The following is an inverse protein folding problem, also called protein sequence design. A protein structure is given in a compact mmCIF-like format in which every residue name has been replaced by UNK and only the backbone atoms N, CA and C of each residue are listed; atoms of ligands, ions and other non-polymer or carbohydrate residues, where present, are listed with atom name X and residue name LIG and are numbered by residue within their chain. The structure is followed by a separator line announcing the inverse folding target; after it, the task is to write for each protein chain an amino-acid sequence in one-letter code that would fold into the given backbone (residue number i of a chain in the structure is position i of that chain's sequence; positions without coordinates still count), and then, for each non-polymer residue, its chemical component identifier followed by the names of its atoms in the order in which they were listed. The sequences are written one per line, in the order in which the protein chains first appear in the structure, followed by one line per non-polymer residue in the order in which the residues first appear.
data_IF_784669673517
#
_entry.id   IF_784669673517
#
_cell.length_a   1.000
_cell.length_b   1.000
_cell.length_c   1.000
_cell.angle_alpha   90.00
_cell.angle_beta   90.00
_cell.angle_gamma   90.00
#
_symmetry.space_group_name_H-M   'P 1'
#
loop_
_entity.id
_entity.type
_entity.pdbx_description
1 polymer ?
#
# COMPACT_ATOMS: atom_id res chain seq x y z
N UNK A 1 -2.15 -16.17 26.75
CA UNK A 1 -2.26 -15.28 25.75
C UNK A 1 -4.17 -15.10 25.26
N UNK A 2 -4.59 -13.80 25.43
CA UNK A 2 -6.22 -13.14 25.60
C UNK A 2 -6.56 -12.92 24.04
N UNK A 3 -7.61 -14.02 23.60
CA UNK A 3 -8.19 -13.56 22.39
C UNK A 3 -8.90 -12.84 22.52
N UNK A 4 -8.85 -11.35 21.87
CA UNK A 4 -10.21 -10.48 21.66
C UNK A 4 -10.70 -10.28 20.45
N UNK A 5 -12.13 -10.24 20.05
CA UNK A 5 -12.96 -9.25 19.56
C UNK A 5 -13.66 -8.54 20.17
N UNK A 6 -14.39 -7.53 18.82
CA UNK A 6 -14.16 -7.18 18.20
C UNK A 6 -13.83 -5.35 17.97
N UNK A 7 -13.57 -4.56 16.93
CA UNK A 7 -13.25 -3.36 17.56
C UNK A 7 -13.64 -2.54 18.71
N UNK A 8 -14.32 -2.13 19.44
CA UNK A 8 -14.64 -2.07 20.57
C UNK A 8 -13.75 -2.12 21.75
N UNK A 9 -13.21 -2.64 21.77
CA UNK A 9 -11.97 -3.35 22.71
C UNK A 9 -10.55 -2.20 21.66
N UNK A 10 -10.73 -2.15 20.84
CA UNK A 10 -9.07 -2.67 20.23
C UNK A 10 -8.70 -1.50 20.50
N UNK A 11 -8.88 0.20 20.66
CA UNK A 11 -9.29 1.11 20.84
C UNK A 11 -7.86 0.86 22.56
N UNK A 12 -8.46 0.03 23.75
CA UNK A 12 -7.73 -0.06 24.57
C UNK A 12 -6.74 -1.08 23.96
N UNK A 13 -6.19 -1.91 23.14
CA UNK A 13 -5.37 -2.99 22.64
C UNK A 13 -4.11 -1.78 21.80
N UNK A 14 -4.39 -0.38 21.88
CA UNK A 14 -3.54 0.53 21.41
C UNK A 14 -2.10 0.65 22.23
N UNK A 15 -2.26 -0.16 23.91
CA UNK A 15 -1.12 0.48 24.59
C UNK A 15 -0.33 -1.14 24.92
N UNK A 16 -1.16 -1.94 24.34
CA UNK A 16 -0.35 -3.49 24.54
C UNK A 16 0.18 -3.92 23.67
N UNK A 17 1.28 -4.88 23.69
CA UNK A 17 1.99 -6.04 22.50
C UNK A 17 0.86 -6.41 22.19
N UNK A 18 0.57 -6.67 21.20
CA UNK A 18 -0.01 -8.10 20.42
C UNK A 18 0.61 -8.86 19.45
N UNK A 19 -0.19 -10.24 18.78
CA UNK A 19 -0.30 -10.51 17.47
C UNK A 19 -1.59 -10.04 16.77
N UNK A 20 -1.66 -8.75 15.92
CA UNK A 20 -2.38 -8.97 15.01
C UNK A 20 -2.80 -9.62 14.12
N UNK A 21 -3.52 -9.98 13.70
CA UNK A 21 -4.45 -10.95 12.57
C UNK A 21 -5.39 -10.43 11.76
N UNK A 22 -4.90 -10.36 10.81
CA UNK A 22 -6.08 -9.60 9.83
C UNK A 22 -6.28 -10.31 8.19
N UNK A 23 -7.58 -10.89 8.39
CA UNK A 23 -8.13 -12.02 7.50
C UNK A 23 -8.15 -10.56 5.86
N UNK A 24 -7.73 -11.14 4.83
CA UNK A 24 -8.20 -10.12 3.27
C UNK A 24 -9.69 -10.72 2.98
N UNK A 25 -10.01 -10.33 1.83
CA UNK A 25 -11.04 -10.21 1.38
C UNK A 25 -11.30 -11.16 0.10
N UNK A 26 -12.18 -12.21 -0.92
CA UNK A 26 -11.76 -12.33 -1.89
C UNK A 26 -11.70 -11.79 -3.40
N UNK A 27 -12.56 -10.42 -2.77
CA UNK A 27 -12.55 -9.31 -3.66
C UNK A 27 -11.21 -8.86 -4.28
N UNK A 28 -10.23 -8.98 -3.11
CA UNK A 28 -8.51 -8.70 -4.10
C UNK A 28 -7.64 -9.50 -4.49
N UNK A 29 -6.99 -9.80 -5.27
CA UNK A 29 -6.26 -10.48 -5.98
C UNK A 29 -4.78 -10.15 -5.53
N UNK A 30 -4.06 -11.81 -4.97
CA UNK A 30 -2.87 -11.78 -3.99
C UNK A 30 -2.10 -12.99 -4.84
N UNK A 31 -0.83 -12.91 -4.39
CA UNK A 31 0.30 -13.34 -4.61
C UNK A 31 0.30 -14.88 -3.84
N UNK A 32 0.07 -16.08 -4.24
CA UNK A 32 -0.51 -17.68 -3.57
C UNK A 32 1.30 -17.56 -3.00
N UNK A 33 1.10 -17.64 -1.74
CA UNK A 33 2.48 -18.23 -0.90
C UNK A 33 2.19 -17.74 0.45
N UNK A 34 3.56 -18.07 1.10
CA UNK A 34 4.13 -17.57 2.47
C UNK A 34 5.09 -16.55 2.31
N UNK A 35 5.42 -15.53 3.09
CA UNK A 35 6.23 -14.37 3.06
C UNK A 35 6.33 -14.37 4.89
N UNK A 36 7.38 -14.74 5.35
CA UNK A 36 7.61 -14.61 6.97
C UNK A 36 9.02 -13.80 6.67
N UNK A 37 8.61 -13.37 8.03
CA UNK A 37 9.90 -13.03 8.84
C UNK A 37 9.79 -12.67 10.84
N UNK A 38 10.63 -12.74 11.43
CA UNK A 38 10.74 -13.20 12.95
C UNK A 38 9.15 -11.57 13.41
N UNK A 39 8.93 -11.06 12.76
CA UNK A 39 8.00 -10.18 13.23
C UNK A 39 6.49 -9.71 12.63
N UNK A 40 6.43 -10.72 10.82
CA UNK A 40 5.64 -10.74 10.60
C UNK A 40 4.97 -11.99 9.64
N UNK A 41 3.69 -12.05 9.42
CA UNK A 41 3.51 -13.08 7.96
C UNK A 41 2.35 -12.98 7.55
N UNK A 42 2.44 -13.33 6.09
CA UNK A 42 1.27 -13.31 5.02
C UNK A 42 1.31 -15.09 4.35
N UNK A 43 0.25 -15.05 4.77
CA UNK A 43 -0.11 -16.14 3.77
C UNK A 43 -1.02 -16.44 2.78
N UNK A 44 -1.16 -17.03 1.79
CA UNK A 44 -2.17 -16.73 0.86
C UNK A 44 -2.44 -18.49 -0.07
N UNK A 45 -3.50 -19.06 0.67
CA UNK A 45 -3.64 -20.34 -0.44
C UNK A 45 -5.17 -20.46 -1.14
N UNK A 46 -5.91 -21.49 -1.56
CA UNK A 46 -7.30 -21.31 -1.95
C UNK A 46 -8.54 -21.55 -0.88
N UNK A 47 -8.31 -21.48 0.49
CA UNK A 47 -9.42 -21.30 1.32
C UNK A 47 -9.19 -20.16 2.43
N UNK A 48 -8.07 -19.33 2.25
CA UNK A 48 -7.62 -18.38 3.56
C UNK A 48 -6.55 -17.41 3.05
N UNK A 49 -6.71 -16.09 3.13
CA UNK A 49 -5.43 -15.54 2.85
C UNK A 49 -5.64 -14.19 4.00
N UNK A 50 -4.51 -14.16 5.36
CA UNK A 50 -4.16 -13.31 6.15
C UNK A 50 -2.87 -12.88 5.88
N UNK A 51 -2.43 -11.76 7.02
CA UNK A 51 -1.17 -11.42 7.24
C UNK A 51 -1.60 -10.75 9.06
N UNK A 52 -0.24 -11.51 10.06
CA UNK A 52 0.10 -11.25 11.35
C UNK A 52 0.93 -10.56 11.30
N UNK A 53 1.19 -9.21 12.28
CA UNK A 53 1.73 -8.63 12.63
C UNK A 53 2.36 -8.55 14.07
N UNK A 54 3.35 -8.43 14.49
CA UNK A 54 3.18 -7.98 15.78
C UNK A 54 3.63 -6.41 15.99
N UNK A 55 1.88 -6.11 16.73
CA UNK A 55 1.58 -4.89 16.62
C UNK A 55 2.13 -3.88 18.26
N UNK A 56 3.34 -3.06 18.55
CA UNK A 56 3.67 -2.43 19.39
C UNK A 56 2.35 -1.44 19.96
N UNK A 57 2.58 -0.92 21.28
CA UNK A 57 1.92 0.27 21.36
C UNK A 57 2.07 1.79 20.64
N UNK A 58 1.19 2.36 20.57
CA UNK A 58 0.92 3.58 19.76
C UNK A 58 2.18 4.68 20.31
N UNK A 59 1.96 4.89 21.92
CA UNK A 59 2.71 5.99 22.95
C UNK A 59 3.76 5.21 22.42
N UNK A 60 4.54 4.52 22.50
CA UNK A 60 6.01 3.61 22.19
C UNK A 60 6.41 4.70 20.53
N UNK A 61 5.44 4.33 19.52
CA UNK A 61 5.73 4.87 18.36
C UNK A 61 5.88 6.50 18.03
N UNK A 62 5.05 7.25 18.50
CA UNK A 62 5.42 8.79 18.49
C UNK A 62 4.09 9.18 19.52
N UNK A 63 4.79 10.15 20.06
CA UNK A 63 3.81 10.57 21.27
C UNK A 63 2.55 11.62 20.95
N UNK A 64 2.56 11.97 19.65
CA UNK A 64 1.58 12.65 19.07
C UNK A 64 0.61 12.33 18.10
N UNK A 65 0.25 10.97 17.68
CA UNK A 65 -0.93 10.58 17.10
C UNK A 65 -2.24 11.73 17.15
N UNK A 66 -2.38 12.14 15.99
CA UNK A 66 -3.79 12.42 16.32
C UNK A 66 -4.99 11.24 16.30
N UNK A 67 -6.24 11.89 17.08
CA UNK A 67 -7.24 10.64 17.31
C UNK A 67 -8.18 10.69 16.22
N UNK A 68 -8.57 9.27 15.98
CA UNK A 68 -9.13 9.35 14.86
C UNK A 68 -9.82 7.65 15.04
N UNK A 69 -11.25 7.77 14.98
CA UNK A 69 -12.31 6.76 15.24
C UNK A 69 -12.01 5.65 13.75
N UNK A 70 -11.81 6.40 12.77
CA UNK A 70 -11.68 5.80 11.63
C UNK A 70 -10.34 5.18 11.13
N UNK A 71 -9.57 5.17 12.08
CA UNK A 71 -8.17 4.65 11.88
C UNK A 71 -8.26 2.98 11.88
N UNK A 72 -7.84 1.81 11.30
CA UNK A 72 -8.45 0.62 10.74
C UNK A 72 -7.09 -0.47 10.41
N UNK A 73 -6.32 0.64 10.53
CA UNK A 73 -5.01 -0.40 10.49
C UNK A 73 -3.55 0.35 10.92
N UNK A 74 -2.94 -0.87 11.79
CA UNK A 74 -1.69 -0.21 12.43
C UNK A 74 -0.79 0.19 11.60
N UNK A 75 0.05 0.97 11.85
CA UNK A 75 1.50 1.47 11.20
C UNK A 75 2.24 0.29 10.43
N UNK A 76 2.64 -0.77 11.66
CA UNK A 76 3.17 -2.15 11.42
C UNK A 76 2.47 -3.12 10.56
N UNK A 77 1.35 -2.71 10.34
CA UNK A 77 0.13 -3.83 9.29
C UNK A 77 1.01 -3.46 7.52
N UNK A 78 0.62 -1.88 7.97
CA UNK A 78 0.77 -0.79 7.06
C UNK A 78 1.88 -1.36 6.37
N UNK A 79 3.10 -1.12 7.25
CA UNK A 79 4.44 -0.95 6.71
C UNK A 79 4.88 -2.59 6.27
N UNK A 80 4.39 -3.92 6.62
CA UNK A 80 3.98 -4.96 6.43
C UNK A 80 3.42 -5.63 5.10
N UNK A 81 2.19 -4.55 4.78
CA UNK A 81 1.93 -4.49 3.32
C UNK A 81 2.42 -4.11 2.15
N UNK A 82 2.97 -2.81 3.11
CA UNK A 82 4.13 -1.84 1.87
C UNK A 82 5.16 -2.59 0.99
N UNK A 83 5.23 -3.99 2.25
CA UNK A 83 6.48 -4.39 1.68
C UNK A 83 6.30 -5.64 0.64
N UNK A 84 4.77 -6.01 0.41
CA UNK A 84 4.33 -6.56 -0.29
C UNK A 84 3.92 -5.96 -1.27
N UNK A 85 2.92 -4.86 -1.65
CA UNK A 85 2.24 -4.25 -2.65
C UNK A 85 3.65 -3.98 -3.53
N UNK A 86 4.77 -3.36 -3.16
CA UNK A 86 5.76 -2.72 -3.74
C UNK A 86 6.83 -3.58 -4.21
N UNK A 87 6.31 -5.47 -4.16
CA UNK A 87 7.04 -6.45 -5.39
C UNK A 87 6.35 -6.31 -6.27
N UNK A 88 4.83 -6.05 -6.51
CA UNK A 88 4.59 -5.95 -7.93
C UNK A 88 5.17 -5.88 -8.80
N UNK A 89 5.04 -6.58 -9.97
CA UNK A 89 5.96 -6.05 -11.62
C UNK A 89 5.09 -5.54 -12.53
N UNK A 90 4.78 -4.34 -12.91
CA UNK A 90 4.66 -3.26 -13.64
C UNK A 90 3.55 -4.06 -14.71
N UNK A 91 3.96 -4.93 -15.48
CA UNK A 91 3.43 -5.43 -16.37
C UNK A 91 2.72 -6.84 -16.03
N UNK A 92 3.29 -7.28 -14.93
CA UNK A 92 2.23 -8.11 -13.96
C UNK A 92 0.90 -8.30 -13.49
N UNK A 93 0.66 -9.30 -12.91
CA UNK A 93 -1.27 -9.03 -12.22
C UNK A 93 -0.37 -8.05 -11.22
N UNK A 94 -1.92 -7.52 -10.85
CA UNK A 94 -1.72 -6.36 -10.04
C UNK A 94 -1.99 -7.11 -8.29
N UNK A 95 -1.22 -6.60 -7.46
CA UNK A 95 -1.25 -7.06 -5.75
C UNK A 95 -2.51 -6.63 -5.17
N UNK A 96 -3.89 -6.84 -5.38
CA UNK A 96 -4.98 -5.70 -4.93
C UNK A 96 -5.62 -6.20 -3.22
N UNK A 97 -4.39 -5.24 -2.80
CA UNK A 97 -4.81 -5.86 -1.13
C UNK A 97 -6.18 -5.32 -0.84
N UNK A 98 -6.89 -6.31 -0.43
CA UNK A 98 -8.54 -6.09 0.54
C UNK A 98 -8.38 -6.25 1.81
N UNK A 99 -7.56 -6.06 2.55
CA UNK A 99 -7.61 -6.35 4.27
C UNK A 99 -8.86 -5.89 4.89
N UNK A 100 -9.93 -6.83 5.62
CA UNK A 100 -11.29 -6.94 6.57
C UNK A 100 -10.71 -5.86 7.42
N UNK A 101 -12.26 -5.21 7.50
CA UNK A 101 -12.25 -4.25 8.56
C UNK A 101 -12.40 -4.82 9.64
N UNK A 102 -12.90 -5.91 9.92
CA UNK A 102 -13.00 -6.91 11.52
C UNK A 102 -11.25 -7.28 11.22
N UNK A 103 -10.37 -7.28 12.53
CA UNK A 103 -9.25 -8.13 12.98
C UNK A 103 -9.50 -8.71 14.47
N UNK A 104 -8.99 -9.32 14.83
CA UNK A 104 -8.14 -10.33 16.16
C UNK A 104 -7.23 -10.16 16.63
N UNK A 105 -6.80 -9.92 17.71
CA UNK A 105 -5.79 -9.78 17.94
C UNK A 105 -5.29 -10.89 19.36
N UNK A 106 -4.36 -11.51 19.64
CA UNK A 106 -3.69 -11.83 20.85
C UNK A 106 -2.56 -10.99 21.45
N UNK A 107 -3.18 -10.87 22.73
CA UNK A 107 -2.42 -9.86 23.78
C UNK A 107 -1.44 -10.06 23.88
N UNK A 108 -0.16 -9.93 24.30
CA UNK A 108 1.06 -10.47 25.23
C UNK A 108 1.55 -11.42 24.56
N UNK A 109 1.82 -11.40 23.25
CA UNK A 109 2.24 -12.65 22.85
C UNK A 109 3.28 -13.40 23.52
N UNK A 110 3.75 -14.26 23.94
CA UNK A 110 5.21 -14.66 23.84
C UNK A 110 6.05 -14.50 22.77
N UNK A 111 7.35 -14.45 23.06
CA UNK A 111 8.62 -14.06 22.06
C UNK A 111 8.13 -15.39 20.80
N UNK A 112 7.57 -14.85 19.89
CA UNK A 112 6.65 -16.20 18.87
C UNK A 112 7.40 -15.74 17.79
N UNK A 113 8.32 -16.58 17.21
CA UNK A 113 8.49 -16.36 15.70
C UNK A 113 7.87 -16.75 14.69
N UNK A 114 7.43 -16.05 13.64
CA UNK A 114 6.50 -15.97 12.96
C UNK A 114 7.23 -16.55 11.58
N UNK A 115 8.44 -17.05 11.59
CA UNK A 115 8.94 -17.95 10.43
C UNK A 115 9.04 -19.72 11.15
N UNK A 116 8.59 -19.72 12.17
CA UNK A 116 8.18 -21.48 12.45
C UNK A 116 7.30 -21.95 11.90
N UNK A 117 7.54 -23.14 11.15
CA UNK A 117 6.38 -23.78 10.20
C UNK A 117 5.23 -24.58 11.41
N UNK A 118 5.64 -24.24 12.59
CA UNK A 118 4.72 -24.53 13.42
C UNK A 118 3.36 -23.62 13.82
N UNK A 119 4.03 -22.52 13.86
CA UNK A 119 3.38 -21.41 14.86
C UNK A 119 2.36 -20.77 13.12
N UNK A 120 3.27 -21.17 12.23
CA UNK A 120 2.26 -20.57 10.79
C UNK A 120 0.83 -21.36 10.46
N UNK A 121 1.17 -22.67 10.82
CA UNK A 121 -0.17 -23.74 10.77
C UNK A 121 -1.07 -23.18 11.83
N UNK A 122 -0.06 -22.97 12.96
CA UNK A 122 -1.66 -22.56 14.55
C UNK A 122 -2.15 -21.41 14.00
N UNK A 123 -1.48 -20.87 13.62
CA UNK A 123 -2.15 -19.13 12.75
C UNK A 123 -3.32 -19.20 11.63
N UNK A 124 -2.83 -20.49 11.18
CA UNK A 124 -3.48 -20.56 9.53
C UNK A 124 -5.02 -21.10 10.50
N UNK A 125 -4.84 -22.27 11.29
CA UNK A 125 -6.30 -22.60 11.63
C UNK A 125 -7.12 -21.90 12.51
N UNK A 126 -6.27 -20.98 13.82
CA UNK A 126 -6.99 -20.09 14.39
C UNK A 126 -7.62 -19.17 13.43
N UNK A 127 -7.27 -18.26 12.27
CA UNK A 127 -8.08 -17.67 11.12
C UNK A 127 -8.53 -18.10 10.30
N UNK A 128 -8.46 -19.69 9.54
CA UNK A 128 -10.09 -20.05 9.27
C UNK A 128 -11.13 -20.56 10.35
N UNK A 129 -10.68 -20.59 11.49
CA UNK A 129 -11.96 -20.94 12.19
C UNK A 129 -12.66 -19.75 12.59
N UNK A 130 -12.19 -18.59 12.31
CA UNK A 130 -12.51 -17.28 12.77
C UNK A 130 -13.10 -16.58 11.36
N UNK A 131 -12.78 -16.82 10.18
CA UNK A 131 -13.37 -16.79 8.87
C UNK A 131 -14.79 -17.58 8.58
N UNK A 132 -14.41 -18.74 9.24
CA UNK A 132 -15.54 -19.68 8.54
C UNK A 132 -16.74 -19.09 10.18
N UNK A 133 -16.54 -19.10 11.17
CA UNK A 133 -17.28 -18.38 11.97
C UNK A 133 -18.76 -17.29 11.58
N UNK A 134 -18.10 -16.85 10.53
CA UNK A 134 -18.58 -14.91 10.28
C UNK A 134 -19.80 -15.34 9.42
N UNK A 135 -20.21 -16.55 8.79
CA UNK A 135 -20.86 -16.80 7.84
C UNK A 135 -21.15 -15.90 6.25
N UNK A 136 -20.13 -16.02 6.12
CA UNK A 136 -19.65 -14.88 5.04
C UNK A 136 -19.42 -16.17 3.87
N UNK A 137 -20.68 -15.66 3.02
CA UNK A 137 -20.31 -15.98 1.73
C UNK A 137 -19.34 -15.94 0.49
N UNK A 138 -18.23 -16.67 0.85
CA UNK A 138 -17.36 -16.59 -0.52
C UNK A 138 -16.79 -17.18 -1.27
N UNK A 139 -16.77 -16.08 -2.35
CA UNK A 139 -15.93 -16.26 -3.52
C UNK A 139 -14.78 -16.78 -3.61
N UNK A 140 -14.05 -17.46 -4.57
CA UNK A 140 -12.80 -18.02 -4.48
C UNK A 140 -11.64 -17.33 -4.33
N UNK A 141 -10.68 -16.98 -4.05
CA UNK A 141 -10.04 -15.93 -3.87
C UNK A 141 -9.09 -15.74 -5.47
N UNK A 142 -8.41 -14.74 -5.49
CA UNK A 142 -8.22 -14.76 -6.81
C UNK A 142 -6.48 -14.68 -6.49
N UNK A 143 -5.99 -15.78 -7.20
CA UNK A 143 -4.42 -16.42 -6.57
C UNK A 143 -3.69 -16.39 -7.91
N UNK A 144 -2.31 -15.79 -7.69
CA UNK A 144 -1.27 -16.10 -8.66
C UNK A 144 0.48 -16.20 -8.63
N UNK A 145 0.77 -16.87 -9.07
CA UNK A 145 2.05 -17.14 -8.62
C UNK A 145 3.20 -17.01 -9.38
N UNK A 146 3.22 -16.33 -10.60
CA UNK A 146 4.91 -16.39 -11.31
C UNK A 146 4.97 -15.22 -11.35
N UNK A 147 4.70 -13.97 -11.10
CA UNK A 147 4.52 -12.57 -11.87
C UNK A 147 4.70 -11.68 -10.76
N UNK A 148 5.12 -11.64 -9.42
CA UNK A 148 5.29 -11.05 -8.61
C UNK A 148 6.91 -11.19 -8.00
N UNK A 149 7.58 -10.61 -7.67
CA UNK A 149 9.21 -10.31 -6.67
C UNK A 149 8.95 -9.85 -5.55
N UNK A 150 8.40 -11.16 -4.88
CA UNK A 150 8.27 -11.59 -3.35
C UNK A 150 9.31 -11.98 -2.60
N UNK A 151 10.65 -12.30 -3.79
CA UNK A 151 11.99 -12.60 -2.88
C UNK A 151 12.36 -10.70 -2.64
N UNK A 152 12.14 -9.93 -3.05
CA UNK A 152 12.50 -8.28 -2.52
C UNK A 152 11.92 -7.75 -1.37
N UNK A 153 10.72 -8.83 -0.54
CA UNK A 153 9.71 -8.28 0.65
C UNK A 153 10.70 -7.97 2.13
N UNK A 154 11.64 -8.80 1.74
CA UNK A 154 12.56 -8.42 2.95
C UNK A 154 13.14 -7.29 3.22
N UNK A 155 13.73 -7.28 1.69
CA UNK A 155 14.36 -5.82 1.45
C UNK A 155 13.33 -4.62 1.72
N UNK A 156 12.14 -4.49 1.18
CA UNK A 156 11.41 -3.51 1.20
C UNK A 156 10.77 -3.18 2.80
N UNK A 157 10.92 -4.47 3.53
CA UNK A 157 10.34 -4.63 5.16
C UNK A 157 11.30 -3.84 5.88
N UNK A 158 12.78 -4.16 5.44
CA UNK A 158 13.94 -3.11 6.42
C UNK A 158 13.98 -2.06 5.77
N UNK A 159 13.54 -1.84 4.85
CA UNK A 159 13.54 -0.18 4.62
C UNK A 159 12.48 1.02 4.51
N UNK A 160 11.09 0.11 4.61
CA UNK A 160 10.08 1.15 5.53
C UNK A 160 10.31 0.88 7.13
N UNK A 161 10.10 2.21 7.37
CA UNK A 161 10.36 2.78 8.80
C UNK A 161 8.50 2.58 9.13
N UNK A 162 8.14 2.13 10.70
CA UNK A 162 6.78 2.37 11.33
C UNK A 162 6.67 4.06 11.29
N UNK A 163 7.65 4.75 12.00
CA UNK A 163 7.31 5.94 11.69
C UNK A 163 7.58 6.86 10.23
N UNK A 164 7.46 6.40 9.20
CA UNK A 164 7.73 6.92 7.76
C UNK A 164 6.06 7.28 7.56
N UNK A 165 5.55 8.55 8.38
CA UNK A 165 4.29 8.45 8.56
C UNK A 165 3.40 9.23 7.19
N UNK A 166 4.08 9.72 6.48
CA UNK A 166 3.78 10.13 4.59
C UNK A 166 4.22 8.84 4.01
N UNK A 167 4.71 8.23 3.77
CA UNK A 167 5.01 6.96 3.47
C UNK A 167 3.67 6.04 3.61
N UNK A 168 3.67 5.35 4.65
CA UNK A 168 2.48 4.84 5.56
C UNK A 168 0.87 5.35 4.97
N UNK A 169 0.57 6.96 5.37
CA UNK A 169 -0.42 7.47 4.50
C UNK A 169 -0.92 7.30 3.15
N UNK A 170 0.62 7.25 2.02
CA UNK A 170 0.29 6.89 1.14
C UNK A 170 0.18 6.24 0.60
N UNK A 171 0.64 4.76 1.08
CA UNK A 171 0.27 3.49 0.84
C UNK A 171 -0.76 2.96 1.24
N UNK A 172 -1.47 3.30 2.78
CA UNK A 172 -2.57 3.32 3.21
C UNK A 172 -3.78 3.29 1.60
N UNK A 173 -3.63 5.21 1.33
CA UNK A 173 -4.41 5.62 0.67
C UNK A 173 -4.72 4.71 -1.36
N UNK A 174 -3.32 4.01 -0.91
CA UNK A 174 -3.04 3.12 -2.40
C UNK A 174 -3.98 1.93 -2.16
N UNK A 175 -4.00 1.34 -1.02
CA UNK A 175 -4.75 0.14 -0.48
C UNK A 175 -6.37 0.31 -0.60
N UNK A 176 -6.72 1.92 -0.02
CA UNK A 176 -7.92 1.86 -0.10
C UNK A 176 -8.11 2.43 -1.42
N UNK A 177 -7.52 2.87 -2.39
CA UNK A 177 -7.65 2.94 -3.68
C UNK A 177 -8.11 1.88 -4.33
N UNK A 178 -7.33 0.74 -4.23
CA UNK A 178 -7.62 -0.78 -4.63
C UNK A 178 -8.57 -1.30 -4.03
N UNK A 179 -9.23 -1.26 -2.87
CA UNK A 179 -10.37 -1.46 -2.21
C UNK A 179 -11.59 -0.88 -3.27
N UNK A 180 -11.93 0.10 -2.78
CA UNK A 180 -12.85 1.21 -3.83
C UNK A 180 -12.70 0.78 -5.24
N UNK A 181 -11.81 0.46 -6.11
CA UNK A 181 -12.12 -0.32 -7.47
C UNK A 181 -12.41 -1.31 -7.82
N UNK A 182 -12.51 -1.93 -6.77
CA UNK A 182 -13.43 -3.28 -6.80
C UNK A 182 -15.41 -2.75 -7.50
N UNK A 183 -15.41 -1.71 -6.71
CA UNK A 183 -16.98 -1.11 -7.52
C UNK A 183 -16.72 -0.37 -8.17
N UNK A 184 -17.42 -0.43 -9.32
CA UNK A 184 -17.06 0.78 -10.73
C UNK A 184 -17.90 1.79 -10.36
N UNK A 185 -19.11 2.19 -9.58
CA UNK A 185 -19.90 2.96 -8.69
C UNK A 185 -18.93 3.91 -8.00
N UNK A 186 -17.64 3.42 -7.69
CA UNK A 186 -16.92 4.00 -6.03
C UNK A 186 -15.75 4.42 -7.08
N UNK A 187 -15.42 4.10 -8.33
CA UNK A 187 -14.26 4.81 -9.13
C UNK A 187 -14.34 6.10 -9.03
N UNK A 188 -14.54 7.42 -8.59
CA UNK A 188 -14.25 8.60 -8.16
C UNK A 188 -13.88 8.44 -7.26
N UNK A 189 -14.34 8.11 -6.39
CA UNK A 189 -13.85 7.85 -4.81
C UNK A 189 -12.29 7.12 -4.85
N UNK A 190 -12.34 6.53 -5.40
CA UNK A 190 -10.95 5.92 -5.48
C UNK A 190 -9.56 6.44 -6.39
N UNK A 191 -10.22 7.60 -6.92
CA UNK A 191 -9.46 8.24 -7.54
C UNK A 191 -8.97 9.39 -6.60
N UNK A 192 -10.07 10.02 -5.92
CA UNK A 192 -9.64 10.71 -4.96
C UNK A 192 -9.09 10.61 -3.56
N UNK A 193 -9.18 9.04 -3.40
CA UNK A 193 -8.31 8.44 -2.59
C UNK A 193 -6.81 8.49 -3.11
N UNK A 194 -7.03 8.14 -4.29
CA UNK A 194 -5.25 7.93 -5.00
C UNK A 194 -4.66 9.08 -5.06
N UNK A 195 -5.68 10.47 -4.99
CA UNK A 195 -4.75 11.69 -5.35
C UNK A 195 -4.03 11.91 -3.84
N UNK A 196 -4.71 11.42 -2.32
CA UNK A 196 -3.84 11.61 -0.97
C UNK A 196 -2.49 10.92 -1.55
N UNK A 197 -2.65 9.67 -2.09
CA UNK A 197 -1.45 8.87 -1.94
C UNK A 197 -0.14 9.65 -3.14
N UNK A 198 -1.05 10.64 -3.99
CA UNK A 198 -0.10 11.62 -4.64
C UNK A 198 0.66 12.66 -3.55
N UNK A 199 -0.37 13.02 -3.60
CA UNK A 199 0.45 14.24 -2.69
C UNK A 199 1.41 13.39 -1.45
N UNK A 200 1.25 12.46 -1.26
CA UNK A 200 2.41 11.59 -0.23
C UNK A 200 3.48 11.28 -1.12
N UNK A 201 3.36 11.10 -2.12
CA UNK A 201 4.50 10.68 -3.33
C UNK A 201 5.34 12.14 -3.42
N UNK A 202 4.92 13.04 -4.04
CA UNK A 202 5.36 14.11 -3.79
C UNK A 202 6.06 14.59 -3.06
N UNK A 203 5.34 14.89 -1.53
CA UNK A 203 6.11 15.13 -0.56
C UNK A 203 7.70 14.35 -0.10
N UNK A 204 7.70 13.03 -0.20
CA UNK A 204 8.72 12.62 -0.29
C UNK A 204 9.49 12.67 -1.90
N UNK A 205 9.59 12.47 -2.75
CA UNK A 205 9.95 13.55 -3.89
C UNK A 205 11.02 14.89 -3.58
N UNK A 206 9.93 15.97 -3.09
CA UNK A 206 10.20 16.84 -2.38
C UNK A 206 11.50 16.72 -1.42
N UNK A 207 11.12 16.20 -0.59
CA UNK A 207 12.28 15.35 0.52
C UNK A 207 13.42 14.97 -0.17
N UNK A 208 13.53 14.19 -1.06
CA UNK A 208 14.44 13.66 -2.00
C UNK A 208 15.22 14.57 -2.17
N UNK A 209 14.66 15.88 -2.83
CA UNK A 209 15.46 16.97 -3.94
C UNK A 209 16.28 17.64 -2.71
N UNK A 210 15.64 18.12 -1.80
CA UNK A 210 16.07 18.38 -0.77
C UNK A 210 17.61 17.63 0.13
N UNK A 211 17.60 16.46 0.06
CA UNK A 211 18.23 16.01 0.32
C UNK A 211 19.55 15.80 -0.58
N UNK A 212 19.23 16.12 -1.92
CA UNK A 212 19.85 16.14 -3.35
C UNK A 212 20.84 17.77 -3.38
N UNK A 213 20.61 18.48 -2.43
CA UNK A 213 21.08 19.80 -2.68
C UNK A 213 19.99 21.17 -3.14
N UNK A 214 19.14 20.36 -3.22
CA UNK A 214 17.62 21.83 -3.60
C UNK A 214 17.03 22.63 -2.50
N UNK A 215 16.95 23.22 -1.90
CA UNK A 215 17.06 24.31 -0.84
C UNK A 215 15.08 24.15 -1.19
N UNK A 216 14.89 24.56 -2.22
CA UNK A 216 13.53 25.29 -2.26
C UNK A 216 12.61 24.12 -3.71
N UNK A 217 12.65 23.14 -3.51
CA UNK A 217 12.32 22.12 -4.85
C UNK A 217 10.60 22.39 -4.99
N UNK A 218 10.14 22.59 -6.65
CA UNK A 218 9.13 23.42 -7.10
C UNK A 218 8.41 22.29 -7.32
N UNK A 219 6.80 22.20 -7.64
CA UNK A 219 6.67 21.24 -8.73
C UNK A 219 7.12 20.64 -9.77
N UNK A 220 8.05 21.69 -10.83
CA UNK A 220 8.86 21.33 -11.75
C UNK A 220 9.78 20.92 -11.91
N UNK A 221 10.54 21.06 -10.74
CA UNK A 221 11.40 19.96 -10.01
C UNK A 221 11.57 18.66 -9.85
N UNK A 222 10.06 18.30 -9.01
CA UNK A 222 9.48 16.83 -8.77
C UNK A 222 9.18 16.93 -10.46
N UNK A 223 8.65 17.47 -11.01
CA UNK A 223 8.26 16.91 -12.19
C UNK A 223 9.68 16.14 -13.29
N UNK A 224 10.97 16.64 -13.35
CA UNK A 224 11.87 17.05 -13.44
C UNK A 224 12.36 15.58 -13.32
N UNK A 225 12.41 15.43 -11.83
CA UNK A 225 12.94 14.34 -11.44
C UNK A 225 12.03 13.13 -11.25
N UNK A 226 10.36 12.90 -11.82
CA UNK A 226 10.05 11.80 -12.57
C UNK A 226 10.77 11.29 -13.67
N UNK A 227 10.71 12.77 -14.22
CA UNK A 227 11.18 12.59 -15.73
C UNK A 227 12.46 12.27 -15.74
N UNK A 228 13.57 12.50 -15.57
CA UNK A 228 14.70 11.71 -15.71
C UNK A 228 15.10 10.46 -14.77
N UNK A 229 13.81 10.00 -14.04
CA UNK A 229 14.11 8.86 -13.43
C UNK A 229 13.54 7.80 -14.00
N UNK A 230 12.12 8.38 -14.56
CA UNK A 230 11.73 6.83 -15.14
C UNK A 230 11.38 7.15 -16.17
N UNK A 231 11.42 8.18 -17.21
CA UNK A 231 11.32 8.53 -18.65
C UNK A 231 12.12 8.42 -19.38
N UNK A 232 13.26 9.75 -19.04
CA UNK A 232 14.47 9.69 -19.93
C UNK A 232 15.22 8.28 -19.98
N UNK A 233 15.20 7.36 -19.13
CA UNK A 233 15.84 6.56 -19.36
C UNK A 233 15.18 5.26 -20.43
N UNK A 234 14.45 5.00 -20.44
CA UNK A 234 13.16 4.44 -21.67
C UNK A 234 13.89 5.39 -23.06
N UNK A 235 13.91 6.43 -23.10
CA UNK A 235 13.76 6.59 -24.14
C UNK A 235 12.90 8.14 -24.80
N UNK A 236 12.03 7.68 -23.14
CA UNK A 236 10.73 8.78 -23.68
C UNK A 236 10.81 10.62 -23.76
N UNK A 237 10.57 11.14 -24.12
CA UNK A 237 11.15 12.60 -24.93
C UNK A 237 10.05 13.40 -22.93
N UNK A 238 10.61 13.75 -22.26
CA UNK A 238 10.32 14.99 -21.09
C UNK A 238 9.37 15.77 -21.47
N UNK A 239 8.50 15.89 -21.45
CA UNK A 239 7.73 17.53 -21.49
C UNK A 239 8.13 18.31 -20.85
N UNK A 240 7.81 19.74 -20.74
CA UNK A 240 7.80 20.98 -19.87
C UNK A 240 6.65 21.06 -18.79
N UNK A 241 6.64 19.77 -18.11
CA UNK A 241 5.39 20.13 -17.10
C UNK A 241 5.74 19.69 -15.66
N UNK A 242 4.72 19.83 -14.90
CA UNK A 242 4.99 19.78 -13.14
C UNK A 242 4.88 18.10 -13.09
N UNK A 243 4.96 17.69 -11.23
CA UNK A 243 4.57 16.27 -10.82
C UNK A 243 3.06 16.30 -11.42
N UNK A 244 2.80 15.14 -12.16
CA UNK A 244 1.79 14.80 -12.56
C UNK A 244 0.84 16.06 -12.79
N UNK A 245 1.10 16.87 -13.06
CA UNK A 245 -0.07 18.59 -13.41
C UNK A 245 -1.11 18.41 -13.87
N UNK A 246 -1.36 17.37 -15.10
CA UNK A 246 -3.27 17.38 -15.33
C UNK A 246 -4.04 16.72 -14.25
N UNK A 247 -3.71 15.19 -13.76
CA UNK A 247 -4.03 15.20 -12.12
C UNK A 247 -4.04 15.68 -11.19
N UNK A 248 -3.35 16.82 -10.69
CA UNK A 248 -3.65 17.89 -9.71
C UNK A 248 -4.86 18.93 -10.18
N UNK A 249 -5.04 19.09 -11.64
CA UNK A 249 -5.91 20.13 -12.12
C UNK A 249 -7.16 19.20 -11.71
N UNK A 250 -7.17 18.00 -12.47
CA UNK A 250 -8.36 17.53 -12.03
C UNK A 250 -8.68 16.98 -10.46
N UNK A 251 -8.03 16.90 -10.01
CA UNK A 251 -8.42 17.08 -8.48
C UNK A 251 -8.96 18.30 -8.42
N UNK A 252 -7.94 19.40 -8.84
CA UNK A 252 -9.00 20.77 -7.69
C UNK A 252 -10.48 20.78 -8.55
N UNK A 253 -10.94 20.75 -9.69
CA UNK A 253 -11.97 20.32 -10.12
C UNK A 253 -12.70 19.92 -9.69
N UNK A 254 -12.30 18.41 -9.21
CA UNK A 254 -13.37 17.01 -8.75
C UNK A 254 -13.87 17.57 -6.65
N UNK A 255 -12.66 17.98 -6.04
CA UNK A 255 -13.17 18.43 -4.49
C UNK A 255 -13.05 19.87 -4.81
N UNK A 256 -13.65 20.87 -5.65
CA UNK A 256 -13.93 22.04 -5.59
C UNK A 256 -15.11 22.04 -7.31
N UNK A 257 -16.06 22.09 -6.85
CA UNK A 257 -16.90 22.12 -8.06
C UNK A 257 -17.33 23.29 -8.57
N UNK A 258 -16.69 24.96 -8.11
CA UNK A 258 -16.45 25.86 -9.06
C UNK A 258 -14.82 26.52 -7.76
N UNK A 259 -14.35 26.72 -8.96
CA UNK A 259 -12.94 26.40 -8.94
C UNK A 259 -11.98 27.89 -10.11
N UNK A 260 -10.44 28.02 -10.18
CA UNK A 260 -9.84 28.69 -11.27
C UNK A 260 -10.14 28.41 -12.49
N UNK A 261 -10.06 26.90 -12.33
CA UNK A 261 -10.78 26.27 -14.12
C UNK A 261 -12.29 26.63 -14.27
N UNK A 262 -13.36 26.99 -13.60
CA UNK A 262 -14.68 27.42 -14.02
C UNK A 262 -15.30 26.37 -12.69
N UNK A 263 -16.82 25.98 -13.78
CA UNK A 263 -17.48 25.19 -12.79
C UNK A 263 -17.49 24.08 -13.66
N UNK A 264 -17.41 22.87 -12.63
CA UNK A 264 -17.90 21.93 -13.16
C UNK A 264 -18.86 20.81 -12.64
N UNK A 265 -20.24 20.44 -13.50
CA UNK A 265 -21.14 19.73 -13.38
C UNK A 265 -20.81 18.84 -12.32
N UNK A 266 -19.69 17.59 -12.92
CA UNK A 266 -19.57 16.37 -12.76
C UNK A 266 -17.42 16.55 -12.78
N UNK A 267 -17.12 15.63 -11.53
CA UNK A 267 -15.84 15.29 -11.76
C UNK A 267 -14.84 14.81 -12.95
N UNK A 268 -14.33 15.64 -14.04
CA UNK A 268 -13.45 15.58 -15.24
C UNK A 268 -12.27 14.35 -15.01
N UNK A 269 -12.84 13.33 -14.96
CA UNK A 269 -12.14 12.25 -14.57
C UNK A 269 -12.21 11.14 -15.32
N UNK A 270 -11.24 10.68 -15.91
CA UNK A 270 -11.23 9.16 -16.88
C UNK A 270 -10.46 7.93 -16.11
N UNK A 271 -11.37 6.84 -16.62
CA UNK A 271 -11.30 5.22 -15.73
C UNK A 271 -9.87 4.45 -15.60
N UNK A 272 -9.11 5.00 -17.08
CA UNK A 272 -7.60 5.10 -17.11
C UNK A 272 -6.99 5.87 -16.32
N UNK A 273 -7.00 7.34 -15.35
CA UNK A 273 -6.37 8.15 -14.83
C UNK A 273 -6.71 7.07 -13.47
N UNK A 274 -7.07 6.35 -13.46
CA UNK A 274 -7.31 5.81 -11.93
C UNK A 274 -6.31 4.12 -12.26
N UNK A 275 -6.20 3.85 -13.68
CA UNK A 275 -4.68 2.56 -13.40
C UNK A 275 -3.90 3.12 -13.65
N UNK A 276 -3.53 4.25 -14.39
CA UNK A 276 -2.22 4.49 -14.50
C UNK A 276 -1.55 5.49 -13.46
N UNK A 277 -2.39 6.63 -12.72
CA UNK A 277 -1.90 6.91 -11.73
C UNK A 277 -1.36 5.89 -10.27
N UNK A 278 -2.35 4.60 -10.11
CA UNK A 278 -2.22 3.55 -9.00
C UNK A 278 -0.75 2.84 -9.57
N UNK A 279 -0.61 2.60 -10.85
CA UNK A 279 0.54 1.83 -11.05
C UNK A 279 1.84 2.89 -11.06
N UNK A 280 1.75 4.12 -11.48
CA UNK A 280 2.54 5.18 -11.35
C UNK A 280 3.16 5.21 -10.16
N UNK A 281 2.16 5.37 -8.91
CA UNK A 281 2.44 5.90 -7.67
C UNK A 281 3.08 4.69 -6.88
N UNK A 282 2.64 3.49 -7.23
CA UNK A 282 3.57 2.12 -7.41
C UNK A 282 5.08 2.17 -7.02
N UNK A 283 4.99 2.38 -8.21
CA UNK A 283 6.71 2.78 -8.78
C UNK A 283 7.15 3.75 -8.16
N UNK A 284 6.63 4.75 -8.32
CA UNK A 284 7.46 6.02 -7.27
C UNK A 284 7.87 5.72 -5.89
N UNK A 285 6.54 5.09 -4.64
CA UNK A 285 6.75 4.40 -3.64
C UNK A 285 8.31 3.42 -3.66
N UNK A 286 8.18 2.48 -4.47
CA UNK A 286 9.33 1.67 -4.83
C UNK A 286 10.40 1.92 -4.67
N UNK A 287 11.01 3.07 -6.03
CA UNK A 287 11.98 3.45 -6.05
C UNK A 287 12.32 4.38 -4.53
N UNK A 288 11.26 5.04 -4.30
CA UNK A 288 11.95 5.82 -2.84
C UNK A 288 12.38 5.09 -2.30
N UNK A 289 12.01 4.17 -1.27
CA UNK A 289 12.17 3.05 -0.74
C UNK A 289 13.57 2.47 -0.80
N UNK A 290 13.82 1.42 -1.97
CA UNK A 290 14.68 0.96 -2.36
C UNK A 290 15.59 1.74 -3.04
N UNK A 291 15.93 2.91 -3.25
CA UNK A 291 16.79 3.43 -3.95
C UNK A 291 16.95 3.59 -5.47
N UNK A 292 16.11 2.76 -6.14
CA UNK A 292 16.76 2.13 -7.50
C UNK A 292 15.48 1.48 -8.16
N UNK A 293 15.21 0.96 -9.35
CA UNK A 293 14.42 0.57 -10.18
C UNK A 293 14.56 -1.02 -10.10
N UNK A 294 13.08 -1.79 -9.49
CA UNK A 294 13.20 -3.15 -9.97
C UNK A 294 13.61 -3.74 -10.89
N UNK A 295 13.61 -5.24 -11.52
CA UNK A 295 14.05 -6.17 -12.41
C UNK A 295 12.75 -5.89 -13.56
N UNK A 296 11.63 -5.74 -13.45
CA UNK A 296 10.83 -5.20 -14.43
C UNK A 296 11.34 -3.77 -14.83
N UNK A 297 11.50 -2.88 -14.49
CA UNK A 297 12.16 -1.65 -15.23
C UNK A 297 13.23 -1.90 -15.60
N UNK A 298 14.34 -2.92 -15.58
CA UNK A 298 15.45 -3.17 -15.95
C UNK A 298 15.65 -3.99 -17.32
N UNK A 299 13.89 -4.85 -17.48
CA UNK A 299 13.47 -5.82 -18.80
C UNK A 299 13.36 -4.78 -19.54
N UNK A 300 12.11 -3.51 -19.16
CA UNK A 300 11.74 -2.22 -20.54
C UNK A 300 12.63 -1.83 -20.91
N UNK A 301 14.24 -1.45 -20.04
CA UNK A 301 15.18 -0.66 -20.45
C UNK A 301 15.81 -1.74 -21.71
N UNK A 302 16.15 -3.19 -21.72
CA UNK A 302 16.92 -4.10 -22.64
C UNK A 302 15.73 -4.07 -23.75
N UNK A 303 14.55 -3.69 -23.50
CA UNK A 303 13.21 -4.60 -24.63
C UNK A 303 13.71 -3.11 -25.70
N UNK A 304 13.91 -2.05 -25.46
CA UNK A 304 13.74 -1.00 -25.76
C UNK A 304 15.25 -0.44 -26.00
N UNK A 305 16.15 -1.26 -26.21
CA UNK A 305 17.32 -1.11 -26.41
C UNK A 305 17.99 -2.29 -27.75
N UNK A 306 16.91 -3.12 -28.06
CA UNK A 306 16.58 -3.62 -28.96
C UNK A 306 15.66 -3.67 -30.11
N UNK A 307 14.77 -2.73 -29.88
CA UNK A 307 13.78 -2.54 -30.53
C UNK A 307 14.15 -0.92 -31.33
#
# INVERSE_FOLDING_TARGET
MKFIKPFEDMSRCRLNFALRIRIFNPRGQYPRGTCASEEALYLADDEIVFTVVHARPYDQMTSNFPYSEMDWATPQEVRFWASILLCEDAEGPKILLYPEHTTFALLDPPGVDLKDSAVQNELRVLALEEFTNTERLCAPYQLFESEVHLNRQPGFLSSVGASDHVLLRGITCLIKCDMLSRYYEFTEEAIIVACIALEASFSLVVKSLKYSGIDNPTARDAGKWLDDTFNRPLGIDPGDRKYFEELYEQRVMTMHPSSRFGESPYAPLAVDDLFDLRRDLREVFAYLVSGGHGPEFKRRLKERRLA
#
